data_IF_852992509330
#
_entry.id   IF_852992509330
#
_cell.length_a   1.000
_cell.length_b   1.000
_cell.length_c   1.000
_cell.angle_alpha   90.00
_cell.angle_beta   90.00
_cell.angle_gamma   90.00
#
_symmetry.space_group_name_H-M   'P 1'
#
loop_
_entity.id
_entity.type
_entity.pdbx_description
1 polymer ?
#
# COMPACT_ATOMS: atom_id res chain seq x y z
N UNK A 1 -49.09 -31.49 -17.49
CA UNK A 1 -50.27 -30.77 -18.43
C UNK A 1 -51.22 -29.33 -17.28
N UNK A 2 -50.67 -28.12 -17.80
CA UNK A 2 -51.06 -26.91 -17.86
C UNK A 2 -50.12 -25.80 -16.64
N UNK A 3 -50.30 -24.69 -16.88
CA UNK A 3 -49.02 -23.62 -16.47
C UNK A 3 -50.27 -23.14 -15.40
N UNK A 4 -49.34 -22.02 -14.60
CA UNK A 4 -49.71 -21.04 -14.02
C UNK A 4 -48.50 -20.16 -13.19
N UNK A 5 -47.83 -19.12 -13.55
CA UNK A 5 -47.81 -17.68 -13.70
C UNK A 5 -46.41 -16.80 -13.60
N UNK A 6 -46.67 -15.99 -14.42
CA UNK A 6 -45.38 -14.94 -14.04
C UNK A 6 -45.61 -14.03 -13.30
N UNK A 7 -44.46 -13.03 -12.66
CA UNK A 7 -44.44 -12.50 -12.10
C UNK A 7 -43.33 -11.41 -11.67
N UNK A 8 -42.60 -10.39 -11.78
CA UNK A 8 -41.32 -10.11 -11.54
C UNK A 8 -41.39 -9.02 -10.26
N UNK A 9 -40.46 -9.41 -9.67
CA UNK A 9 -40.20 -8.38 -8.16
C UNK A 9 -39.08 -7.16 -8.35
N UNK A 10 -39.62 -5.76 -8.08
CA UNK A 10 -39.06 -4.82 -8.25
C UNK A 10 -38.26 -4.70 -6.94
N UNK A 11 -37.07 -3.59 -7.38
CA UNK A 11 -36.50 -2.91 -5.87
C UNK A 11 -37.20 -1.64 -5.80
N UNK A 12 -37.20 -1.31 -4.77
CA UNK A 12 -37.14 0.04 -3.83
C UNK A 12 -37.43 0.00 -2.42
N UNK A 13 -36.54 0.95 -1.92
CA UNK A 13 -36.59 1.73 -0.55
C UNK A 13 -36.53 0.62 0.86
N UNK A 14 -35.30 1.01 1.43
CA UNK A 14 -35.64 0.82 2.83
C UNK A 14 -34.99 2.19 3.55
N UNK A 15 -35.71 3.17 3.99
CA UNK A 15 -35.27 4.32 4.66
C UNK A 15 -35.68 3.82 6.11
N UNK A 16 -34.57 4.38 6.92
CA UNK A 16 -34.42 4.21 8.68
C UNK A 16 -35.29 5.43 8.91
N UNK A 17 -36.60 4.68 9.82
CA UNK A 17 -37.35 5.52 11.13
C UNK A 17 -36.51 5.37 12.08
N UNK A 18 -36.26 6.17 12.92
CA UNK A 18 -36.54 6.69 14.04
C UNK A 18 -36.94 5.63 15.15
N UNK A 19 -35.82 5.89 16.44
CA UNK A 19 -36.43 5.97 17.79
C UNK A 19 -35.34 7.28 18.85
N UNK A 20 -36.01 8.21 19.32
CA UNK A 20 -36.49 8.99 19.45
C UNK A 20 -35.47 9.24 21.10
N UNK A 21 -34.76 9.94 21.45
CA UNK A 21 -34.75 10.55 22.39
C UNK A 21 -34.80 10.03 23.85
N UNK A 22 -33.52 10.27 24.87
CA UNK A 22 -34.31 11.04 26.15
C UNK A 22 -33.08 11.82 26.83
N UNK A 23 -33.80 13.24 27.05
CA UNK A 23 -32.68 14.71 27.53
C UNK A 23 -32.46 14.46 29.11
N UNK A 24 -31.56 15.00 29.09
CA UNK A 24 -31.14 16.10 30.21
C UNK A 24 -30.22 16.66 30.40
N UNK A 25 -31.12 18.06 30.66
CA UNK A 25 -30.49 19.26 30.36
C UNK A 25 -29.84 20.04 31.24
N UNK A 26 -28.70 20.94 30.67
CA UNK A 26 -28.37 21.69 31.70
C UNK A 26 -28.62 22.67 33.15
N UNK A 27 -27.36 22.81 33.71
CA UNK A 27 -27.02 24.05 34.33
C UNK A 27 -26.26 23.88 35.33
N UNK A 28 -24.90 24.79 35.28
CA UNK A 28 -24.72 25.77 36.04
C UNK A 28 -22.97 25.74 36.22
N UNK A 29 -22.58 26.73 36.05
CA UNK A 29 -21.99 27.76 37.08
C UNK A 29 -20.64 28.55 36.89
N UNK A 30 -21.47 30.03 37.12
CA UNK A 30 -20.77 31.09 36.54
C UNK A 30 -19.32 31.90 36.80
N UNK A 31 -18.60 32.08 36.15
CA UNK A 31 -18.02 33.51 35.97
C UNK A 31 -17.76 34.21 37.44
N UNK A 32 -16.07 34.38 37.33
CA UNK A 32 -15.66 35.52 37.94
C UNK A 32 -14.78 36.24 37.17
N UNK A 33 -14.76 37.70 37.13
CA UNK A 33 -14.20 38.57 36.55
C UNK A 33 -12.88 39.06 37.13
N UNK A 34 -12.32 40.07 36.43
CA UNK A 34 -10.46 40.74 37.61
C UNK A 34 -11.29 41.76 37.78
N UNK A 35 -10.84 42.18 39.41
CA UNK A 35 -10.72 43.50 39.72
C UNK A 35 -9.40 44.26 40.03
N UNK A 36 -9.08 45.22 39.19
CA UNK A 36 -8.71 46.12 39.75
C UNK A 36 -7.61 46.63 39.45
N UNK A 37 -7.33 48.08 39.13
CA UNK A 37 -6.60 49.34 39.10
C UNK A 37 -4.98 49.63 40.63
N UNK A 38 -4.68 49.70 40.40
CA UNK A 38 -3.59 50.39 41.09
C UNK A 38 -2.83 51.70 40.58
N UNK A 39 -2.91 52.71 41.38
CA UNK A 39 -1.74 54.49 39.80
C UNK A 39 -0.67 54.73 41.03
N UNK A 40 0.09 55.36 40.82
CA UNK A 40 1.48 56.28 41.06
C UNK A 40 2.51 55.45 40.72
N UNK A 41 3.30 56.52 40.17
CA UNK A 41 3.80 57.52 39.90
C UNK A 41 4.76 58.33 39.11
N UNK A 42 4.82 59.68 39.45
CA UNK A 42 5.38 60.62 38.01
C UNK A 42 7.18 60.71 38.42
N UNK A 43 7.77 61.32 37.50
CA UNK A 43 8.48 61.94 37.34
C UNK A 43 9.00 62.48 35.86
N UNK A 44 9.17 63.95 36.10
CA UNK A 44 9.75 64.36 34.92
C UNK A 44 11.13 64.57 34.27
N UNK A 45 11.13 64.80 32.61
CA UNK A 45 12.42 65.02 31.86
C UNK A 45 11.71 65.68 30.74
N UNK A 46 12.21 66.53 30.16
CA UNK A 46 12.10 67.41 28.95
C UNK A 46 12.41 66.97 27.69
N UNK A 47 11.55 67.45 26.18
CA UNK A 47 12.20 67.23 25.30
C UNK A 47 13.00 66.66 24.39
N UNK A 48 13.22 66.40 23.43
CA UNK A 48 13.89 66.36 22.12
C UNK A 48 13.52 66.00 20.51
N UNK A 49 13.07 66.99 19.79
CA UNK A 49 12.70 65.90 18.67
C UNK A 49 13.72 65.45 17.84
N UNK A 50 13.25 64.07 17.76
CA UNK A 50 14.47 63.54 16.25
C UNK A 50 13.79 62.58 16.41
N UNK A 51 13.31 62.22 15.28
CA UNK A 51 13.41 61.30 14.24
C UNK A 51 14.41 61.48 12.60
N UNK A 52 15.64 60.55 12.88
CA UNK A 52 15.52 60.04 11.43
C UNK A 52 15.81 58.62 11.89
N UNK A 53 15.39 57.57 10.98
CA UNK A 53 16.13 56.94 10.54
C UNK A 53 17.23 55.71 11.52
N UNK A 54 17.24 54.43 12.00
CA UNK A 54 18.01 53.00 11.53
C UNK A 54 17.70 52.01 12.36
N UNK A 55 16.63 52.10 13.21
CA UNK A 55 16.32 51.20 14.35
C UNK A 55 15.56 49.85 14.25
N UNK A 56 15.84 49.46 13.10
CA UNK A 56 15.65 47.97 12.95
C UNK A 56 16.65 47.19 11.94
N UNK A 57 17.84 47.24 13.07
CA UNK A 57 18.87 46.20 12.64
C UNK A 57 19.49 45.13 13.80
N UNK A 58 18.14 44.76 14.39
CA UNK A 58 18.30 43.87 15.43
C UNK A 58 16.95 43.44 15.57
N UNK A 59 16.50 42.13 15.07
CA UNK A 59 16.89 40.50 15.68
C UNK A 59 17.14 39.87 14.14
N UNK A 60 18.15 39.50 13.92
CA UNK A 60 18.92 38.33 13.17
C UNK A 60 19.73 38.17 13.79
N UNK A 61 18.84 36.72 14.77
CA UNK A 61 20.35 36.30 16.15
C UNK A 61 20.49 35.21 14.65
N UNK A 62 21.63 35.15 14.81
CA UNK A 62 23.20 34.16 14.21
C UNK A 62 22.23 33.09 13.94
N UNK A 63 22.55 31.93 12.56
CA UNK A 63 22.49 30.92 11.63
C UNK A 63 21.13 30.85 11.97
N UNK A 64 20.03 31.57 10.28
CA UNK A 64 19.60 30.50 9.43
C UNK A 64 18.28 30.10 9.92
N UNK A 65 17.37 30.28 10.48
CA UNK A 65 15.89 29.81 10.59
C UNK A 65 14.71 30.81 10.51
N UNK A 66 13.39 31.48 9.69
CA UNK A 66 12.74 31.77 10.12
C UNK A 66 12.21 31.37 11.59
N UNK A 67 11.76 31.94 12.56
CA UNK A 67 10.63 31.68 13.21
C UNK A 67 9.56 30.90 13.03
N UNK A 68 8.63 30.10 13.68
CA UNK A 68 7.71 29.49 12.67
C UNK A 68 6.30 30.15 12.50
N UNK A 69 5.93 31.03 13.94
CA UNK A 69 5.31 31.82 13.94
C UNK A 69 5.25 33.16 13.01
N UNK A 70 6.31 33.63 12.33
CA UNK A 70 6.77 34.24 10.69
C UNK A 70 6.71 33.85 9.88
N UNK A 71 6.63 32.61 9.87
CA UNK A 71 6.22 31.40 8.52
C UNK A 71 4.74 30.92 8.48
N UNK A 72 4.08 30.70 9.73
CA UNK A 72 2.92 31.18 9.51
C UNK A 72 2.05 32.70 8.96
N UNK A 73 2.71 33.50 9.38
CA UNK A 73 2.17 34.83 9.00
C UNK A 73 2.09 34.98 7.66
N UNK A 74 3.34 34.53 7.09
CA UNK A 74 3.47 34.81 5.67
C UNK A 74 2.89 33.56 4.87
N UNK A 75 2.61 33.01 5.11
CA UNK A 75 1.85 31.36 4.47
C UNK A 75 0.68 32.16 4.34
N UNK A 76 -0.27 32.15 5.58
CA UNK A 76 -1.10 32.94 5.57
C UNK A 76 -1.92 34.17 4.53
N UNK A 77 -1.20 35.32 4.75
CA UNK A 77 -1.23 36.29 3.68
C UNK A 77 -0.92 35.38 2.37
N UNK A 78 0.06 34.80 1.97
CA UNK A 78 -0.04 34.35 0.39
C UNK A 78 -1.52 33.86 0.05
N UNK A 79 -1.75 33.02 0.72
CA UNK A 79 -2.95 32.27 0.83
C UNK A 79 -4.52 33.15 0.91
N UNK A 80 -4.39 34.09 1.25
CA UNK A 80 -5.55 35.51 1.18
C UNK A 80 -4.96 36.59 0.02
N UNK A 81 -4.07 35.69 -1.17
CA UNK A 81 -4.18 36.69 -2.29
C UNK A 81 -3.21 37.81 -2.36
N UNK A 82 -2.50 38.15 -1.06
CA UNK A 82 -1.44 38.96 -1.02
C UNK A 82 -0.33 39.23 -2.07
N UNK A 83 0.49 39.89 -2.49
CA UNK A 83 1.62 39.61 -3.22
C UNK A 83 3.03 39.37 -2.10
N UNK A 84 3.89 38.92 -2.94
CA UNK A 84 5.43 38.78 -2.00
C UNK A 84 5.53 40.32 -1.62
N UNK A 85 5.68 41.08 -1.93
CA UNK A 85 6.24 42.61 -2.13
C UNK A 85 4.93 43.05 -1.09
N UNK A 86 3.76 43.37 -1.22
CA UNK A 86 2.93 43.54 0.09
C UNK A 86 3.66 42.71 1.18
N UNK A 87 3.56 41.64 1.40
CA UNK A 87 4.09 41.04 2.54
C UNK A 87 5.43 41.32 2.82
N UNK A 88 6.25 41.16 1.99
CA UNK A 88 7.95 42.01 2.50
C UNK A 88 7.97 43.37 3.08
N UNK A 89 6.81 44.31 2.67
CA UNK A 89 6.72 45.53 3.17
C UNK A 89 5.71 45.37 4.86
N UNK A 90 4.75 44.91 4.96
CA UNK A 90 4.34 44.72 5.85
C UNK A 90 5.22 43.84 6.83
N UNK A 91 5.55 43.06 6.56
CA UNK A 91 6.07 42.27 7.93
C UNK A 91 7.53 42.73 8.44
N UNK A 92 8.16 43.41 7.44
CA UNK A 92 9.91 44.26 7.06
C UNK A 92 10.43 42.86 7.11
N UNK A 93 10.29 41.48 6.00
CA UNK A 93 11.43 40.87 5.94
C UNK A 93 11.46 40.61 4.37
N UNK A 94 12.87 40.27 4.42
CA UNK A 94 13.23 40.71 3.18
C UNK A 94 12.78 40.10 1.82
N UNK A 95 12.03 40.16 0.78
CA UNK A 95 11.40 39.37 -0.27
C UNK A 95 12.22 38.48 -0.31
N UNK A 96 13.66 38.28 -0.79
CA UNK A 96 14.55 37.05 -0.62
C UNK A 96 14.18 35.62 0.34
N UNK A 97 13.52 36.10 1.09
CA UNK A 97 13.48 34.95 1.96
C UNK A 97 11.64 34.64 2.27
N UNK A 98 10.98 35.75 1.89
CA UNK A 98 9.72 34.87 1.45
C UNK A 98 9.25 34.02 0.35
N UNK A 99 10.17 35.13 -0.88
CA UNK A 99 10.21 33.75 -2.09
C UNK A 99 11.10 32.64 -2.01
N UNK A 100 12.09 32.65 -0.47
CA UNK A 100 12.69 30.91 -0.53
C UNK A 100 12.20 30.28 0.24
N UNK A 101 10.86 31.05 1.30
CA UNK A 101 9.79 30.29 2.24
C UNK A 101 8.66 29.38 0.65
N UNK A 102 8.08 30.11 0.22
CA UNK A 102 6.94 30.29 -0.85
C UNK A 102 7.78 28.75 -1.81
N UNK A 103 9.23 29.21 -2.11
CA UNK A 103 9.86 27.65 -3.11
C UNK A 103 9.50 26.64 -1.97
N UNK A 104 10.28 26.58 -0.83
CA UNK A 104 9.56 25.52 0.23
C UNK A 104 8.64 24.83 0.00
N UNK A 105 7.82 25.75 0.10
CA UNK A 105 6.44 25.05 0.58
C UNK A 105 5.72 24.33 -1.13
N UNK A 106 6.28 24.77 -2.09
CA UNK A 106 5.92 24.47 -3.28
C UNK A 106 6.81 23.61 -3.94
N UNK A 107 7.86 23.46 -3.28
CA UNK A 107 8.21 22.00 -3.53
C UNK A 107 7.86 20.57 -2.41
N UNK A 108 7.90 21.04 -1.59
CA UNK A 108 7.00 20.25 -0.13
C UNK A 108 5.88 19.77 -0.91
N UNK A 109 4.75 20.45 -1.18
CA UNK A 109 3.65 20.10 -2.11
C UNK A 109 3.42 19.45 -3.13
N UNK A 110 4.72 19.58 -4.36
CA UNK A 110 5.03 19.07 -5.80
C UNK A 110 5.54 17.82 -5.38
N UNK A 111 6.66 17.71 -4.44
CA UNK A 111 7.09 16.21 -4.01
C UNK A 111 6.06 15.19 -3.07
N UNK A 112 5.00 15.50 -2.48
CA UNK A 112 4.02 14.78 -1.45
C UNK A 112 2.94 14.49 -2.83
N UNK A 113 2.78 15.07 -3.99
CA UNK A 113 2.02 15.26 -5.10
C UNK A 113 2.33 13.89 -6.31
N UNK A 114 3.59 14.05 -6.76
CA UNK A 114 4.81 13.12 -7.32
C UNK A 114 5.34 12.34 -6.48
N UNK A 115 5.10 10.99 -5.91
CA UNK A 115 5.75 10.59 -5.34
C UNK A 115 6.69 9.73 -6.41
N UNK A 116 6.17 9.47 -7.37
CA UNK A 116 6.49 8.24 -8.44
C UNK A 116 7.91 9.35 -8.99
N UNK A 117 7.56 10.37 -9.35
CA UNK A 117 8.98 10.96 -10.10
C UNK A 117 10.17 10.86 -9.47
N UNK A 118 11.26 11.45 -10.60
CA UNK A 118 12.70 10.89 -10.33
C UNK A 118 13.01 12.22 -9.17
N UNK A 119 14.03 12.75 -8.67
CA UNK A 119 14.36 13.49 -8.26
C UNK A 119 15.03 14.91 -9.29
N UNK A 120 15.50 14.40 -10.26
CA UNK A 120 15.42 14.94 -12.01
C UNK A 120 14.80 15.19 -12.44
N UNK A 121 13.42 14.93 -12.39
CA UNK A 121 12.12 15.17 -12.87
C UNK A 121 11.61 16.34 -11.85
N UNK A 122 11.33 15.94 -10.52
CA UNK A 122 11.37 16.87 -9.98
C UNK A 122 11.57 18.43 -9.84
N UNK A 123 13.18 18.23 -9.97
CA UNK A 123 14.32 19.31 -10.49
C UNK A 123 13.95 20.33 -11.60
N UNK A 124 13.45 19.06 -12.42
CA UNK A 124 12.87 20.26 -13.82
C UNK A 124 11.90 20.45 -14.13
N UNK A 125 10.57 20.19 -13.12
CA UNK A 125 9.32 20.46 -12.90
C UNK A 125 9.06 21.79 -11.99
N UNK A 126 10.41 22.18 -10.68
CA UNK A 126 10.20 23.15 -10.09
C UNK A 126 11.03 24.02 -10.68
N UNK A 127 11.98 23.70 -11.84
CA UNK A 127 13.01 24.57 -12.41
C UNK A 127 12.14 25.49 -13.18
N UNK A 128 11.12 25.44 -14.11
CA UNK A 128 9.97 25.47 -14.71
C UNK A 128 9.26 26.21 -14.16
N UNK A 129 8.86 25.56 -12.80
CA UNK A 129 7.06 26.61 -12.40
C UNK A 129 8.10 27.80 -11.62
N UNK A 130 9.70 28.06 -11.09
CA UNK A 130 9.92 28.99 -10.24
C UNK A 130 11.19 29.72 -10.87
N UNK A 131 11.44 29.71 -12.26
CA UNK A 131 12.48 30.07 -13.34
C UNK A 131 13.82 30.32 -12.51
N UNK A 132 14.18 29.23 -11.11
CA UNK A 132 15.96 28.65 -10.75
C UNK A 132 16.01 27.83 -11.27
N UNK A 133 17.58 27.75 -11.46
CA UNK A 133 17.78 25.92 -11.65
C UNK A 133 17.84 25.11 -10.03
N UNK A 134 17.71 24.71 -10.41
CA UNK A 134 17.43 23.33 -8.74
C UNK A 134 18.17 22.48 -9.45
N UNK A 135 19.51 22.17 -8.12
CA UNK A 135 19.82 21.10 -8.87
C UNK A 135 19.27 19.76 -7.73
N UNK A 136 19.77 18.49 -9.11
CA UNK A 136 18.72 16.99 -8.47
C UNK A 136 19.43 16.95 -6.46
N UNK A 137 20.92 17.16 -6.66
CA UNK A 137 21.52 17.01 -4.82
C UNK A 137 20.90 18.21 -4.40
N UNK A 138 19.78 18.83 -4.72
CA UNK A 138 19.29 19.94 -3.54
C UNK A 138 17.69 19.65 -3.13
N UNK A 139 17.51 18.72 -4.21
CA UNK A 139 16.57 18.06 -4.36
C UNK A 139 16.48 16.44 -3.42
N UNK A 140 17.72 15.93 -3.78
CA UNK A 140 18.24 15.00 -2.43
C UNK A 140 17.97 15.45 -1.29
N UNK A 141 18.17 16.34 -1.24
CA UNK A 141 18.86 17.02 0.67
C UNK A 141 17.03 17.47 0.96
N UNK A 142 16.47 18.16 0.14
CA UNK A 142 15.05 18.81 0.54
C UNK A 142 13.88 17.07 0.70
N UNK A 143 14.22 16.47 -0.27
CA UNK A 143 13.09 15.34 0.00
C UNK A 143 13.59 14.65 1.56
N UNK A 144 14.81 14.53 1.76
CA UNK A 144 15.29 14.20 2.97
C UNK A 144 14.79 15.02 4.20
N UNK A 145 15.04 16.26 4.27
CA UNK A 145 14.55 16.96 5.14
C UNK A 145 13.06 16.86 5.32
N UNK A 146 12.28 16.88 4.66
CA UNK A 146 10.80 16.42 4.84
C UNK A 146 10.20 14.48 5.24
N UNK A 147 11.49 14.10 5.39
CA UNK A 147 11.13 12.52 5.53
C UNK A 147 10.56 11.73 4.54
N UNK A 148 10.80 11.85 3.59
CA UNK A 148 10.54 11.53 2.14
C UNK A 148 12.27 10.92 1.84
N UNK A 149 12.37 9.56 1.46
CA UNK A 149 13.16 8.37 0.66
C UNK A 149 12.95 7.70 -0.08
N UNK A 150 13.52 7.67 -1.37
CA UNK A 150 13.55 6.49 -2.63
C UNK A 150 13.67 5.24 -1.68
N UNK A 151 12.26 4.82 -1.58
CA UNK A 151 12.20 2.95 -1.41
C UNK A 151 11.57 2.57 -2.14
N UNK A 152 11.51 1.45 -2.34
CA UNK A 152 11.02 0.27 -3.37
C UNK A 152 9.55 0.02 -2.80
N UNK A 153 8.93 0.35 -3.64
CA UNK A 153 6.79 0.87 -3.63
C UNK A 153 6.89 -1.14 -3.30
N UNK A 154 5.40 -1.44 -2.71
CA UNK A 154 5.25 -2.69 -2.59
C UNK A 154 4.34 -2.61 -3.55
N UNK A 155 4.36 -3.98 -4.84
CA UNK A 155 3.50 -3.97 -6.25
C UNK A 155 2.14 -4.87 -5.92
N UNK A 156 1.25 -4.52 -5.22
CA UNK A 156 -0.08 -5.49 -5.21
C UNK A 156 -1.36 -4.42 -5.28
N UNK A 157 -2.27 -5.87 -6.02
CA UNK A 157 -3.39 -4.74 -6.32
C UNK A 157 -4.56 -4.24 -5.07
N UNK A 158 -4.87 -2.55 -5.66
CA UNK A 158 -5.38 -1.76 -4.35
C UNK A 158 -6.65 -2.94 -3.94
N UNK A 159 -6.82 -2.85 -2.42
CA UNK A 159 -7.87 -3.45 -1.99
C UNK A 159 -9.03 -2.44 -1.88
N UNK A 160 -10.23 -2.60 -2.54
CA UNK A 160 -11.54 -2.46 -2.30
C UNK A 160 -11.94 -2.58 -0.50
N UNK A 161 -12.83 -1.91 0.12
CA UNK A 161 -14.33 -2.43 1.17
C UNK A 161 -14.27 -3.32 1.13
N UNK A 162 -14.74 -4.29 0.27
CA UNK A 162 -14.81 -5.56 0.02
C UNK A 162 -14.13 -6.34 0.60
N UNK A 163 -12.85 -6.04 -0.28
CA UNK A 163 -11.71 -7.11 0.01
C UNK A 163 -11.05 -7.46 1.47
N UNK A 164 -10.93 -6.30 2.25
CA UNK A 164 -10.69 -5.77 3.19
C UNK A 164 -11.35 -6.36 4.42
N UNK A 165 -12.82 -6.70 3.90
CA UNK A 165 -13.94 -7.30 4.75
C UNK A 165 -13.59 -9.10 4.60
N UNK A 166 -13.06 -9.29 3.49
CA UNK A 166 -13.29 -10.80 3.08
C UNK A 166 -11.96 -11.52 3.69
N UNK A 167 -11.11 -10.36 3.45
CA UNK A 167 -9.70 -11.01 4.22
C UNK A 167 -9.83 -10.88 5.87
N UNK A 168 -10.73 -9.89 6.31
CA UNK A 168 -10.86 -10.10 7.84
C UNK A 168 -11.71 -11.13 8.53
N UNK A 169 -12.56 -11.62 6.97
CA UNK A 169 -13.78 -12.47 7.72
C UNK A 169 -12.71 -14.21 7.42
N UNK A 170 -12.49 -14.36 6.60
CA UNK A 170 -11.05 -15.21 6.52
C UNK A 170 -10.07 -15.64 7.85
N UNK A 171 -9.45 -14.69 7.87
CA UNK A 171 -8.60 -14.29 9.19
C UNK A 171 -9.45 -14.22 10.29
N UNK A 172 -10.66 -14.28 10.74
CA UNK A 172 -11.34 -14.21 11.78
C UNK A 172 -11.73 -15.90 11.72
N UNK A 173 -12.38 -16.39 10.98
CA UNK A 173 -12.80 -17.71 10.72
C UNK A 173 -11.53 -18.32 11.10
N UNK A 174 -10.35 -18.68 10.81
CA UNK A 174 -9.13 -19.28 10.72
C UNK A 174 -7.92 -19.13 12.05
N UNK A 175 -8.38 -17.79 13.00
CA UNK A 175 -7.58 -16.88 13.70
C UNK A 175 -7.34 -17.88 14.80
N UNK A 176 -7.57 -18.91 15.18
CA UNK A 176 -8.07 -20.10 16.02
C UNK A 176 -7.03 -21.14 15.51
N UNK A 177 -6.77 -21.25 14.58
CA UNK A 177 -6.38 -23.06 13.96
C UNK A 177 -4.78 -22.95 14.21
N UNK A 178 -4.28 -24.19 14.74
CA UNK A 178 -3.47 -24.97 15.23
C UNK A 178 -2.64 -24.93 14.06
N UNK A 179 -0.97 -25.20 13.95
CA UNK A 179 0.08 -25.43 13.30
C UNK A 179 -0.53 -26.77 12.68
N UNK A 180 -1.02 -27.85 13.23
CA UNK A 180 -1.43 -28.81 12.59
C UNK A 180 -2.56 -28.96 11.56
N UNK A 181 -3.82 -28.14 12.33
CA UNK A 181 -4.65 -27.80 10.94
C UNK A 181 -4.26 -26.79 9.91
N UNK A 182 -3.53 -26.01 10.20
CA UNK A 182 -2.88 -25.57 8.55
C UNK A 182 -1.74 -26.37 7.89
N UNK A 183 -1.08 -27.10 8.38
CA UNK A 183 -0.30 -28.66 7.86
C UNK A 183 -1.25 -29.39 6.95
N UNK A 184 -2.65 -29.45 7.17
CA UNK A 184 -3.43 -30.26 6.12
C UNK A 184 -4.13 -29.28 5.21
N UNK A 185 -3.52 -28.33 5.01
CA UNK A 185 -4.34 -27.26 3.81
C UNK A 185 -2.80 -27.08 2.64
N UNK A 186 -3.35 -27.54 1.29
CA UNK A 186 -2.77 -27.69 0.33
C UNK A 186 -3.01 -25.57 -0.05
N UNK A 187 -1.89 -25.07 -0.42
CA UNK A 187 -1.98 -23.65 -0.76
C UNK A 187 -1.64 -23.87 -2.26
N UNK A 188 -2.30 -23.16 -3.51
CA UNK A 188 -2.02 -23.36 -4.74
C UNK A 188 -2.01 -21.68 -5.10
N UNK A 189 -1.51 -21.32 -6.30
CA UNK A 189 -1.99 -20.42 -6.80
C UNK A 189 -1.55 -20.53 -8.65
N UNK A 190 -1.42 -19.02 -9.50
CA UNK A 190 -0.56 -19.55 -10.07
C UNK A 190 -0.02 -18.15 -10.76
N UNK A 191 1.07 -18.26 -10.64
CA UNK A 191 1.99 -16.73 -11.30
C UNK A 191 2.66 -17.06 -12.84
N UNK A 192 3.44 -15.52 -13.24
CA UNK A 192 3.73 -15.55 -14.28
C UNK A 192 4.85 -15.05 -14.11
N UNK A 193 5.96 -16.08 -15.32
CA UNK A 193 7.83 -15.13 -15.70
C UNK A 193 7.73 -14.64 -17.05
N UNK A 194 8.50 -13.56 -16.95
CA UNK A 194 8.97 -13.36 -18.22
C UNK A 194 9.98 -13.25 -18.46
N UNK A 195 10.73 -13.47 -19.51
CA UNK A 195 12.73 -13.01 -19.76
C UNK A 195 12.89 -11.61 -19.07
N UNK A 196 12.21 -10.13 -19.65
CA UNK A 196 12.19 -8.82 -19.25
C UNK A 196 11.14 -8.85 -18.08
N UNK A 197 11.64 -9.29 -16.86
CA UNK A 197 10.84 -8.86 -15.76
C UNK A 197 10.37 -7.22 -15.81
N UNK A 198 8.98 -7.02 -15.44
CA UNK A 198 8.38 -5.39 -15.60
C UNK A 198 9.27 -5.07 -14.07
N UNK A 199 9.87 -5.67 -13.25
CA UNK A 199 11.01 -4.54 -12.82
C UNK A 199 12.13 -3.84 -13.59
N UNK A 200 11.62 -2.69 -14.20
CA UNK A 200 12.00 -1.76 -13.78
C UNK A 200 11.99 -0.76 -12.38
N UNK A 201 13.35 -0.45 -11.77
CA UNK A 201 13.67 -0.59 -10.44
C UNK A 201 12.99 0.66 -9.89
N UNK A 202 11.52 0.79 -10.21
CA UNK A 202 10.11 1.92 -9.70
C UNK A 202 10.73 2.04 -8.11
N UNK A 203 11.27 3.44 -7.82
CA UNK A 203 11.26 3.83 -6.72
C UNK A 203 10.38 4.62 -6.40
N UNK A 204 9.81 5.26 -5.28
CA UNK A 204 8.84 5.99 -4.61
C UNK A 204 9.54 6.53 -3.60
N UNK A 205 9.17 7.95 -3.58
CA UNK A 205 9.28 8.95 -2.04
C UNK A 205 7.89 8.64 -1.49
N UNK A 206 8.57 7.92 -0.41
CA UNK A 206 8.04 7.66 0.96
C UNK A 206 8.59 7.38 2.39
N UNK A 207 7.79 7.64 3.56
CA UNK A 207 8.29 8.09 5.19
C UNK A 207 8.37 6.62 5.15
N UNK A 208 9.29 6.65 5.96
CA UNK A 208 9.42 5.31 6.94
C UNK A 208 8.56 4.87 7.55
N UNK A 209 8.52 3.17 7.74
CA UNK A 209 6.95 2.92 7.94
C UNK A 209 5.91 2.42 7.33
N UNK A 210 5.89 3.82 6.22
CA UNK A 210 4.59 3.67 5.46
C UNK A 210 4.47 2.57 3.85
N UNK A 211 5.26 1.85 4.21
CA UNK A 211 4.93 0.46 3.15
C UNK A 211 4.33 -0.06 2.74
N UNK A 212 3.19 0.11 3.69
CA UNK A 212 2.18 -0.71 3.00
C UNK A 212 0.32 -0.03 3.30
N UNK A 213 0.55 1.76 3.35
CA UNK A 213 -0.43 2.93 2.85
C UNK A 213 -0.56 2.24 1.29
N UNK A 214 -2.00 2.44 1.30
CA UNK A 214 -2.59 2.34 -0.02
C UNK A 214 -1.75 3.47 -1.25
N UNK A 215 -1.25 4.30 -0.51
CA UNK A 215 -0.90 5.66 -1.52
C UNK A 215 0.64 5.48 -1.86
N UNK A 216 1.54 4.29 -1.12
CA UNK A 216 2.75 3.69 -1.38
C UNK A 216 2.81 2.39 -2.23
N UNK A 217 1.13 1.83 -2.81
CA UNK A 217 1.32 0.82 -3.17
C UNK A 217 1.26 0.77 -4.77
N UNK A 218 2.15 0.15 -5.47
CA UNK A 218 2.34 0.40 -6.96
C UNK A 218 1.50 -0.62 -7.46
N UNK A 219 0.16 -0.80 -8.45
CA UNK A 219 -1.05 -2.10 -9.23
C UNK A 219 -0.17 -2.86 -10.07
N UNK A 220 -0.15 -3.82 -9.68
CA UNK A 220 0.43 -4.94 -10.85
C UNK A 220 -0.74 -4.76 -12.32
N UNK A 221 -0.26 -4.40 -12.85
CA UNK A 221 -0.94 -3.33 -14.13
C UNK A 221 -0.84 -5.44 -14.83
N UNK A 222 -2.00 -5.02 -15.50
CA UNK A 222 -2.26 -7.05 -16.34
C UNK A 222 -0.97 -7.09 -17.24
N UNK A 223 0.09 -8.65 -16.69
CA UNK A 223 0.48 -9.25 -17.61
C UNK A 223 0.40 -8.26 -19.24
N UNK A 224 1.24 -7.67 -19.43
CA UNK A 224 1.51 -7.34 -21.14
C UNK A 224 2.75 -8.39 -21.65
N UNK A 225 3.17 -9.08 -22.32
CA UNK A 225 4.00 -9.68 -22.72
C UNK A 225 4.27 -11.52 -22.88
N UNK A 226 4.95 -12.19 -23.67
CA UNK A 226 5.05 -13.23 -23.88
C UNK A 226 6.25 -13.57 -22.12
N UNK A 227 5.89 -14.89 -22.00
CA UNK A 227 6.35 -15.27 -20.89
C UNK A 227 5.62 -16.78 -20.26
N UNK A 228 5.78 -17.19 -19.49
CA UNK A 228 5.25 -19.08 -18.73
C UNK A 228 4.19 -18.55 -17.66
N UNK A 229 3.04 -19.10 -18.03
CA UNK A 229 2.29 -18.91 -16.36
C UNK A 229 2.84 -20.58 -15.85
N UNK A 230 2.89 -20.18 -14.77
CA UNK A 230 2.98 -21.14 -13.62
C UNK A 230 2.28 -21.89 -12.67
N UNK A 231 1.78 -23.28 -12.12
CA UNK A 231 0.95 -23.28 -11.20
C UNK A 231 1.78 -23.95 -10.09
N UNK A 232 1.68 -24.07 -8.81
CA UNK A 232 2.29 -25.16 -8.03
C UNK A 232 1.31 -24.67 -6.70
N UNK A 233 1.44 -26.21 -6.06
CA UNK A 233 0.77 -26.48 -4.64
C UNK A 233 2.15 -26.49 -3.57
N UNK A 234 2.24 -26.07 -2.47
CA UNK A 234 2.89 -26.54 -1.51
C UNK A 234 1.95 -26.52 -0.47
N UNK A 235 2.53 -27.92 0.50
CA UNK A 235 2.12 -28.20 1.63
C UNK A 235 3.11 -28.46 2.63
N UNK A 236 2.85 -28.46 4.21
CA UNK A 236 3.56 -28.76 5.18
C UNK A 236 4.46 -30.13 4.82
N UNK A 237 6.08 -30.08 4.76
CA UNK A 237 6.80 -31.08 4.28
C UNK A 237 6.31 -31.75 2.88
N UNK A 238 6.07 -31.08 1.84
CA UNK A 238 5.99 -31.37 0.34
C UNK A 238 6.12 -30.28 -0.27
N UNK A 239 5.77 -30.73 -1.50
CA UNK A 239 4.87 -29.67 -2.89
C UNK A 239 5.04 -30.47 -3.79
N UNK A 240 3.91 -29.51 -4.47
CA UNK A 240 3.46 -30.47 -6.20
C UNK A 240 5.00 -30.60 -7.10
N UNK A 241 4.88 -30.95 -7.99
CA UNK A 241 5.39 -30.65 -9.49
C UNK A 241 5.08 -29.34 -10.04
N UNK A 242 6.25 -28.50 -10.46
CA UNK A 242 5.62 -27.01 -11.49
C UNK A 242 4.93 -26.80 -12.56
N UNK A 243 3.62 -26.94 -12.36
CA UNK A 243 2.93 -26.96 -13.94
C UNK A 243 3.50 -25.60 -14.97
N UNK A 244 3.78 -26.07 -15.81
CA UNK A 244 4.42 -24.84 -16.77
C UNK A 244 3.78 -24.82 -18.15
N UNK A 245 2.79 -23.40 -18.95
CA UNK A 245 2.25 -23.39 -19.46
C UNK A 245 2.42 -21.98 -21.00
N UNK A 246 2.21 -21.72 -21.77
CA UNK A 246 2.31 -20.46 -22.47
C UNK A 246 0.93 -20.21 -22.79
N UNK A 247 -0.13 -20.48 -22.18
CA UNK A 247 -1.41 -20.46 -22.71
C UNK A 247 -1.89 -20.09 -21.56
N UNK A 248 -3.45 -18.81 -21.73
CA UNK A 248 -4.06 -18.59 -20.80
C UNK A 248 -4.53 -19.72 -20.21
N UNK A 249 -4.84 -19.89 -18.41
CA UNK A 249 -5.66 -20.67 -17.95
C UNK A 249 -7.47 -20.32 -18.59
N UNK A 250 -7.72 -21.90 -18.10
CA UNK A 250 -9.25 -21.83 -18.41
C UNK A 250 -9.86 -22.99 -17.42
N UNK A 251 -10.98 -22.85 -17.04
CA UNK A 251 -11.43 -24.07 -16.17
C UNK A 251 -11.07 -25.53 -16.86
N UNK A 252 -10.81 -25.41 -18.21
CA UNK A 252 -10.87 -27.43 -18.76
C UNK A 252 -9.75 -27.50 -18.73
N UNK A 253 -8.48 -26.65 -18.79
CA UNK A 253 -7.00 -26.71 -18.47
C UNK A 253 -7.15 -26.86 -16.93
N UNK A 254 -7.28 -26.33 -16.24
CA UNK A 254 -7.34 -26.19 -14.87
C UNK A 254 -7.59 -27.35 -14.44
N UNK A 255 -9.08 -28.14 -14.52
CA UNK A 255 -9.42 -29.03 -14.42
C UNK A 255 -8.43 -30.69 -14.67
N UNK A 256 -8.04 -30.37 -16.28
CA UNK A 256 -7.28 -31.78 -17.18
C UNK A 256 -5.85 -31.57 -16.22
N UNK A 257 -5.25 -30.45 -16.34
CA UNK A 257 -3.44 -30.48 -16.10
C UNK A 257 -3.32 -29.80 -14.79
N UNK A 258 -4.58 -29.85 -13.98
CA UNK A 258 -4.24 -29.29 -12.53
C UNK A 258 -4.35 -29.91 -11.63
N UNK A 259 -5.79 -30.14 -12.00
CA UNK A 259 -6.70 -30.73 -10.78
C UNK A 259 -6.32 -32.38 -10.87
N UNK A 260 -6.68 -33.00 -12.44
CA UNK A 260 -6.03 -34.57 -12.43
C UNK A 260 -4.70 -34.71 -12.55
N UNK A 261 -3.87 -34.06 -12.59
CA UNK A 261 -2.93 -34.46 -13.05
C UNK A 261 -2.07 -33.82 -11.40
N UNK A 262 -1.81 -33.28 -11.01
CA UNK A 262 -1.09 -32.52 -9.60
C UNK A 262 -1.76 -32.60 -8.56
N UNK A 263 -3.14 -31.87 -8.28
CA UNK A 263 -4.06 -31.87 -6.97
C UNK A 263 -4.10 -33.34 -6.82
N UNK A 264 -4.77 -34.09 -7.86
CA UNK A 264 -5.56 -35.54 -7.23
C UNK A 264 -4.10 -36.58 -6.82
N UNK A 265 -3.05 -36.89 -7.23
CA UNK A 265 -1.86 -37.26 -7.35
C UNK A 265 -1.41 -37.11 -6.03
N UNK A 266 -1.24 -35.66 -5.44
CA UNK A 266 -0.97 -35.31 -4.09
C UNK A 266 -2.34 -35.55 -3.41
N UNK A 267 -3.17 -35.44 -3.37
CA UNK A 267 -4.30 -35.83 -2.67
C UNK A 267 -4.80 -36.96 -1.66
N UNK A 268 -4.84 -37.90 -2.82
CA UNK A 268 -4.63 -39.58 -2.11
C UNK A 268 -3.34 -39.92 -1.06
N UNK A 269 -2.45 -39.16 -1.66
CA UNK A 269 -1.48 -39.27 -0.17
C UNK A 269 -1.32 -38.42 1.23
N UNK A 270 -2.84 -37.25 0.84
CA UNK A 270 -3.10 -36.65 2.11
C UNK A 270 -4.27 -37.03 2.48
N UNK A 271 -4.41 -36.61 4.16
CA UNK A 271 -5.50 -37.36 5.19
C UNK A 271 -6.57 -37.02 4.92
N UNK A 272 -7.82 -37.26 5.43
CA UNK A 272 -9.08 -37.39 5.13
C UNK A 272 -9.74 -36.01 5.59
N UNK A 273 -8.41 -35.21 6.59
CA UNK A 273 -9.02 -34.00 7.13
C UNK A 273 -8.22 -32.30 6.27
N UNK A 274 -7.84 -33.06 4.79
CA UNK A 274 -7.14 -32.11 3.96
C UNK A 274 -8.17 -30.90 3.54
N UNK A 275 -7.08 -29.99 3.19
CA UNK A 275 -8.13 -29.13 2.31
C UNK A 275 -7.49 -28.38 0.96
N UNK A 276 -7.88 -28.17 -0.20
CA UNK A 276 -7.42 -27.30 -1.54
C UNK A 276 -7.82 -26.01 -0.70
N UNK A 277 -6.62 -25.01 -0.90
CA UNK A 277 -6.75 -23.39 -1.56
C UNK A 277 -6.56 -23.37 -2.67
N UNK A 278 -7.29 -22.35 -3.15
CA UNK A 278 -7.27 -22.10 -4.45
C UNK A 278 -7.95 -20.80 -4.19
N UNK A 279 -7.81 -19.58 -5.06
CA UNK A 279 -8.96 -18.34 -5.30
C UNK A 279 -10.01 -18.58 -6.04
N UNK A 280 -10.59 -17.72 -5.72
CA UNK A 280 -11.76 -16.98 -6.81
C UNK A 280 -11.82 -16.85 -8.24
N UNK A 281 -10.44 -16.91 -8.72
CA UNK A 281 -10.47 -16.83 -10.28
C UNK A 281 -11.60 -17.49 -11.13
N UNK A 282 -11.84 -16.70 -12.21
CA UNK A 282 -13.01 -17.48 -13.08
C UNK A 282 -12.82 -19.02 -13.48
N UNK A 283 -11.34 -19.35 -13.97
CA UNK A 283 -11.44 -20.83 -14.49
C UNK A 283 -11.64 -21.88 -13.23
N UNK A 284 -11.41 -21.68 -11.88
CA UNK A 284 -11.49 -22.16 -10.71
C UNK A 284 -12.90 -22.02 -9.99
N UNK A 285 -13.55 -21.55 -10.56
CA UNK A 285 -15.43 -21.34 -10.42
C UNK A 285 -16.31 -21.41 -11.32
N UNK A 286 -15.72 -22.61 -12.58
CA UNK A 286 -16.37 -22.81 -13.56
C UNK A 286 -17.18 -24.32 -13.10
N UNK A 287 -17.87 -24.65 -13.65
CA UNK A 287 -18.90 -25.78 -13.03
C UNK A 287 -18.25 -27.14 -13.29
N UNK A 288 -17.35 -27.29 -14.15
CA UNK A 288 -16.49 -28.35 -14.42
C UNK A 288 -15.59 -29.04 -12.99
N UNK A 289 -15.07 -27.67 -12.81
CA UNK A 289 -13.94 -27.64 -11.92
C UNK A 289 -14.56 -28.21 -10.80
N UNK A 290 -15.89 -27.32 -10.32
CA UNK A 290 -16.62 -27.60 -9.10
C UNK A 290 -16.89 -29.03 -8.57
N UNK A 291 -17.50 -29.82 -9.96
CA UNK A 291 -17.64 -31.33 -10.53
C UNK A 291 -16.91 -32.15 -10.09
N UNK A 292 -15.30 -31.80 -11.07
CA UNK A 292 -14.48 -32.48 -10.60
C UNK A 292 -13.73 -32.83 -9.32
N UNK A 293 -13.82 -31.90 -8.59
CA UNK A 293 -13.18 -31.52 -6.67
C UNK A 293 -14.23 -32.03 -6.08
N UNK A 294 -15.61 -31.84 -6.41
CA UNK A 294 -16.76 -33.16 -5.49
C UNK A 294 -16.44 -34.61 -6.13
N UNK A 295 -16.51 -34.77 -7.18
CA UNK A 295 -16.39 -36.38 -7.96
C UNK A 295 -14.51 -36.99 -7.17
N UNK A 296 -13.91 -36.14 -6.74
CA UNK A 296 -12.56 -36.29 -6.07
C UNK A 296 -12.54 -36.62 -4.74
N UNK A 297 -14.27 -35.84 -4.11
CA UNK A 297 -13.93 -35.67 -2.22
C UNK A 297 -12.59 -34.73 -2.02
N UNK A 298 -12.74 -33.59 -2.63
CA UNK A 298 -11.53 -32.56 -2.29
C UNK A 298 -12.62 -31.86 -1.85
N UNK A 299 -12.26 -31.42 -0.76
CA UNK A 299 -12.98 -30.05 0.26
C UNK A 299 -12.02 -28.78 0.10
N UNK A 300 -12.73 -28.07 -0.79
CA UNK A 300 -12.12 -26.50 -0.99
C UNK A 300 -11.95 -25.46 0.02
N UNK A 301 -11.10 -24.91 0.43
CA UNK A 301 -11.17 -23.81 0.98
C UNK A 301 -11.16 -21.81 0.26
N UNK A 302 -11.97 -21.63 0.18
CA UNK A 302 -12.14 -20.45 -0.59
C UNK A 302 -10.84 -19.56 0.04
N UNK A 303 -9.72 -18.62 -1.29
CA UNK A 303 -9.00 -17.45 -1.00
C UNK A 303 -9.72 -16.57 -1.01
N UNK A 304 -9.97 -15.54 -0.51
CA UNK A 304 -10.79 -14.34 -1.08
C UNK A 304 -9.67 -13.12 -2.37
N UNK A 305 -10.41 -13.23 -3.50
CA UNK A 305 -9.55 -12.62 -4.26
C UNK A 305 -8.88 -11.57 -4.01
N UNK A 306 -7.03 -11.08 -4.38
CA UNK A 306 -6.41 -9.79 -4.08
C UNK A 306 -6.31 -10.41 -2.31
N UNK A 307 -5.88 -11.32 -1.94
CA UNK A 307 -5.11 -11.53 -0.55
C UNK A 307 -3.76 -12.41 -0.47
N UNK A 308 -2.96 -11.73 -1.09
CA UNK A 308 -1.62 -12.69 -1.49
C UNK A 308 -0.79 -12.44 0.10
N UNK A 309 -0.91 -12.12 0.74
CA UNK A 309 -0.64 -12.02 1.96
C UNK A 309 -1.11 -13.09 2.81
N UNK A 310 -2.47 -13.34 2.40
CA UNK A 310 -2.46 -14.51 3.29
C UNK A 310 -2.52 -16.33 2.38
N UNK A 311 -1.50 -15.60 1.31
CA UNK A 311 -1.74 -16.98 0.80
C UNK A 311 0.02 -17.16 0.61
N UNK A 312 0.77 -18.01 1.28
CA UNK A 312 2.20 -18.38 1.67
C UNK A 312 3.01 -18.94 -0.09
N UNK A 313 2.31 -19.35 -0.90
CA UNK A 313 3.09 -19.51 -2.16
C UNK A 313 3.37 -18.32 -2.68
N UNK A 314 2.96 -17.53 -2.82
CA UNK A 314 3.28 -15.84 -3.20
C UNK A 314 4.56 -15.14 -2.59
N UNK A 315 4.83 -15.73 -1.36
CA UNK A 315 6.54 -15.83 -1.29
C UNK A 315 7.64 -16.86 -1.84
N UNK A 316 6.91 -18.03 -1.98
CA UNK A 316 7.59 -18.89 -2.52
C UNK A 316 8.14 -18.62 -4.36
N UNK A 317 6.91 -17.29 -4.81
CA UNK A 317 7.06 -17.06 -6.07
C UNK A 317 7.55 -16.09 -6.28
N UNK A 318 8.05 -15.59 -4.87
CA UNK A 318 9.53 -14.28 -4.71
C UNK A 318 10.51 -14.91 -4.46
N UNK A 319 10.66 -16.21 -3.93
CA UNK A 319 11.68 -16.77 -3.80
C UNK A 319 12.51 -17.45 -5.15
N UNK A 320 11.51 -18.03 -5.53
CA UNK A 320 11.62 -18.75 -7.22
C UNK A 320 12.35 -17.78 -8.17
N UNK A 321 11.28 -16.16 -8.64
CA UNK A 321 12.03 -15.02 -9.11
C UNK A 321 13.37 -14.62 -8.53
N UNK A 322 13.53 -14.66 -7.59
CA UNK A 322 15.04 -14.02 -6.61
C UNK A 322 15.98 -15.50 -7.20
N UNK A 323 16.20 -16.30 -7.28
CA UNK A 323 16.90 -17.85 -7.62
C UNK A 323 16.74 -17.49 -9.26
N UNK A 324 15.84 -17.48 -10.03
CA UNK A 324 16.06 -17.58 -11.95
C UNK A 324 17.15 -16.35 -11.66
N UNK A 325 17.03 -14.82 -11.17
CA UNK A 325 17.83 -13.56 -11.10
C UNK A 325 19.10 -13.80 -10.42
N UNK A 326 19.02 -14.84 -10.27
CA UNK A 326 20.82 -14.70 -9.54
C UNK A 326 21.46 -16.18 -10.05
N UNK A 327 21.18 -16.64 -11.09
CA UNK A 327 21.29 -17.79 -11.75
C UNK A 327 22.54 -17.19 -13.05
N UNK A 328 23.74 -17.73 -13.02
CA UNK A 328 24.92 -17.50 -13.59
C UNK A 328 25.21 -18.86 -14.47
N UNK A 329 24.84 -18.44 -16.29
CA UNK A 329 24.31 -17.38 -16.79
C UNK A 329 22.87 -17.28 -16.36
N UNK A 330 22.53 -16.23 -16.71
CA UNK A 330 20.78 -15.49 -16.71
C UNK A 330 20.07 -16.31 -18.08
N UNK A 331 18.90 -16.94 -17.84
CA UNK A 331 18.03 -17.33 -19.31
C UNK A 331 17.96 -16.46 -19.39
N UNK A 332 18.09 -16.32 -21.10
CA UNK A 332 18.13 -15.51 -22.31
C UNK A 332 17.36 -15.99 -23.13
N UNK A 333 16.31 -16.88 -23.11
CA UNK A 333 15.28 -17.45 -23.98
C UNK A 333 14.72 -17.69 -23.62
N UNK A 334 12.78 -18.29 -23.98
CA UNK A 334 11.78 -18.79 -23.15
C UNK A 334 12.06 -20.05 -22.91
N UNK A 335 12.70 -21.20 -23.72
CA UNK A 335 13.21 -22.11 -23.57
C UNK A 335 13.94 -22.39 -22.25
N UNK A 336 14.78 -21.58 -22.03
CA UNK A 336 15.62 -21.56 -20.68
C UNK A 336 15.08 -21.28 -19.89
N UNK A 337 14.32 -20.64 -20.07
CA UNK A 337 13.64 -19.92 -18.65
C UNK A 337 12.29 -20.70 -18.14
N UNK A 338 12.00 -21.67 -19.00
CA UNK A 338 11.07 -22.80 -18.80
C UNK A 338 11.81 -23.65 -17.79
N UNK A 339 13.01 -24.37 -18.70
CA UNK A 339 14.27 -25.20 -17.59
C UNK A 339 14.51 -24.69 -16.21
N UNK A 340 14.78 -23.26 -16.53
CA UNK A 340 15.36 -22.86 -14.98
C UNK A 340 14.53 -22.95 -13.73
N UNK A 341 13.35 -22.47 -14.20
CA UNK A 341 11.84 -22.13 -13.00
C UNK A 341 11.75 -24.02 -12.68
N UNK A 342 11.56 -24.94 -13.62
CA UNK A 342 11.40 -26.47 -13.03
C UNK A 342 12.94 -26.75 -12.17
N UNK A 343 13.75 -26.49 -12.42
CA UNK A 343 15.09 -26.58 -11.42
C UNK A 343 15.49 -25.80 -10.38
N UNK A 344 14.27 -24.42 -10.52
CA UNK A 344 14.64 -23.80 -9.35
C UNK A 344 14.08 -24.11 -8.26
N UNK A 345 12.70 -24.69 -8.63
CA UNK A 345 11.51 -24.75 -8.09
C UNK A 345 11.87 -26.36 -7.15
N UNK A 346 12.49 -27.31 -7.75
CA UNK A 346 13.25 -28.26 -7.11
C UNK A 346 14.22 -28.15 -6.06
N UNK A 347 15.10 -26.87 -6.25
CA UNK A 347 16.36 -27.25 -5.28
C UNK A 347 15.42 -25.38 -4.11
N UNK A 348 14.45 -24.86 -4.36
CA UNK A 348 13.78 -24.20 -2.91
C UNK A 348 14.06 -25.23 -1.86
N UNK A 349 14.18 -24.99 -0.63
CA UNK A 349 14.55 -26.13 0.47
C UNK A 349 12.94 -26.43 1.38
N UNK A 350 12.63 -27.38 1.19
CA UNK A 350 11.13 -27.56 1.95
C UNK A 350 10.89 -26.67 3.66
N UNK A 351 12.10 -26.35 3.92
CA UNK A 351 11.85 -26.15 5.64
C UNK A 351 11.47 -24.35 5.23
N UNK A 352 12.00 -23.90 4.10
CA UNK A 352 11.57 -22.66 3.83
C UNK A 352 10.15 -22.20 3.36
N UNK A 353 9.55 -22.92 2.52
CA UNK A 353 8.39 -23.49 2.38
C UNK A 353 7.35 -23.68 3.32
N UNK A 354 8.00 -25.03 4.57
CA UNK A 354 6.84 -24.92 5.56
C UNK A 354 6.87 -23.81 6.83
N UNK A 355 8.61 -23.37 6.73
CA UNK A 355 8.55 -21.94 7.91
C UNK A 355 7.43 -21.08 7.09
N UNK A 356 6.98 -21.08 6.39
CA UNK A 356 6.01 -19.84 5.16
C UNK A 356 4.40 -20.41 5.64
N UNK A 357 3.66 -21.68 5.39
CA UNK A 357 3.20 -22.51 6.51
C UNK A 357 2.65 -22.14 7.42
N UNK A 358 3.85 -22.59 8.59
CA UNK A 358 3.59 -22.70 9.61
C UNK A 358 3.62 -20.84 10.21
N UNK A 359 3.95 -20.00 9.29
CA UNK A 359 3.04 -18.28 9.79
C UNK A 359 2.11 -18.29 9.67
N UNK A 360 1.04 -19.01 9.12
CA UNK A 360 -0.15 -18.57 8.68
C UNK A 360 -1.00 -17.98 10.38
N UNK A 361 -0.41 -18.39 11.22
CA UNK A 361 -1.23 -18.10 12.15
C UNK A 361 -1.23 -16.49 12.56
N UNK A 362 0.08 -16.41 12.73
CA UNK A 362 0.60 -15.02 12.59
C UNK A 362 0.07 -13.99 11.95
N UNK A 363 0.09 -14.55 10.39
CA UNK A 363 -0.27 -13.68 9.19
C UNK A 363 -1.80 -13.37 9.14
N UNK A 364 -2.96 -14.56 9.79
CA UNK A 364 -4.11 -14.04 10.47
C UNK A 364 -4.00 -12.61 11.25
N UNK A 365 -3.43 -13.29 12.16
CA UNK A 365 -3.52 -12.41 13.58
C UNK A 365 -3.14 -10.90 12.98
N UNK A 366 -1.79 -10.62 11.60
CA UNK A 366 -1.88 -9.29 11.40
C UNK A 366 -2.53 -8.69 10.63
N UNK A 367 -3.16 -9.34 9.97
CA UNK A 367 -4.49 -8.92 9.00
C UNK A 367 -5.94 -8.86 10.04
N UNK A 368 -6.22 -9.18 10.94
CA UNK A 368 -7.27 -8.91 12.03
C UNK A 368 -7.02 -7.43 12.62
N UNK A 369 -5.82 -7.22 13.11
CA UNK A 369 -4.91 -6.05 13.40
C UNK A 369 -4.86 -5.01 12.79
N UNK A 370 -4.69 -5.41 11.40
CA UNK A 370 -5.03 -4.29 10.19
C UNK A 370 -6.32 -4.03 9.61
N UNK A 371 -7.45 -4.36 10.32
CA UNK A 371 -8.62 -4.67 9.78
C UNK A 371 -9.16 -4.95 8.35
N UNK A 372 -7.99 -6.41 8.09
CA UNK A 372 -8.01 -6.59 6.31
C UNK A 372 -7.47 -6.14 5.36
N UNK A 373 -6.83 -4.81 5.78
CA UNK A 373 -5.61 -4.27 5.36
C UNK A 373 -4.18 -4.61 4.79
N UNK A 374 -3.95 -4.69 3.77
CA UNK A 374 -2.44 -4.79 3.26
C UNK A 374 -1.42 -4.90 4.70
N UNK A 375 -0.93 -6.39 4.69
CA UNK A 375 0.07 -6.72 6.37
C UNK A 375 1.66 -6.92 5.56
N UNK A 376 2.42 -6.90 6.22
CA UNK A 376 3.85 -6.96 6.00
C UNK A 376 4.26 -8.26 5.28
N UNK A 377 3.24 -9.05 4.99
CA UNK A 377 3.56 -10.97 4.17
C UNK A 377 3.75 -11.18 3.20
#
# INVERSE_FOLDING_TARGET
MRAIGDGPYDFEQLRPRDLDDTSLSLDSFNVHQPLHMGAGDQTLGKAESERPFSAIHTVMAQRKHLVDFFRGRIIGRLEWGRTQLEVSEELGIAQSVISRLCQRLQDDVTAKRNKRSTASDLSRQLSSATGTTVSRQTMDRRLGHIGLYARRPVRCVPLTATYCHLQLTLSREHALWTPQQWSCVMFSDESRFSLHSDSRRTLIWRAPGTRYHQENIIERHRYVGAGWLVWGGIILGSRTDLHVQSVTMTGHIYRDAILEQHVRLFWGAMGAESLFMDDNARPHRANIVDECLQSEDIIRMDLPAYSPDLNPIEHVWDMLGRRIAARQPPPICLPELRMALLDEWCNIPQDQIDNLILSMPRRCKVCIASSGRHTPH
#
